data_IF_413664273164
#
_entry.id   IF_413664273164
#
_cell.length_a   1.000
_cell.length_b   1.000
_cell.length_c   1.000
_cell.angle_alpha   90.00
_cell.angle_beta   90.00
_cell.angle_gamma   90.00
#
_symmetry.space_group_name_H-M   'P 1'
#
loop_
_entity.id
_entity.type
_entity.pdbx_description
1 polymer ?
#
# COMPACT_ATOMS: atom_id res chain seq x y z
N UNK A 1 11.06 -5.73 30.86
CA UNK A 1 9.93 -4.42 30.37
C UNK A 1 9.74 -4.28 29.07
N UNK A 2 10.31 -5.15 28.20
CA UNK A 2 10.88 -4.78 26.63
C UNK A 2 9.50 -5.08 25.97
N UNK A 3 8.36 -6.19 26.57
CA UNK A 3 7.26 -6.82 25.41
C UNK A 3 6.11 -5.46 25.40
N UNK A 4 6.17 -5.08 26.23
CA UNK A 4 4.74 -4.09 26.52
C UNK A 4 5.31 -2.73 25.80
N UNK A 5 6.31 -1.91 25.96
CA UNK A 5 7.10 -1.11 25.23
C UNK A 5 6.88 -1.10 23.44
N UNK A 6 7.16 -2.65 23.26
CA UNK A 6 7.41 -2.78 21.75
C UNK A 6 5.59 -2.92 21.55
N UNK A 7 4.85 -3.30 21.84
CA UNK A 7 3.03 -3.88 21.27
C UNK A 7 2.48 -2.29 21.45
N UNK A 8 3.09 -0.90 21.97
CA UNK A 8 2.42 0.14 22.08
C UNK A 8 3.62 0.28 20.97
N UNK A 9 4.74 0.58 20.55
CA UNK A 9 5.38 0.98 19.19
C UNK A 9 4.82 0.50 18.42
N UNK A 10 4.17 -0.73 18.19
CA UNK A 10 3.91 -1.09 16.70
C UNK A 10 2.32 -0.81 16.80
N UNK A 11 1.71 -0.56 17.97
CA UNK A 11 0.23 0.43 18.04
C UNK A 11 0.30 1.66 17.67
N UNK A 12 1.33 2.40 18.22
CA UNK A 12 1.22 3.47 17.19
C UNK A 12 1.98 3.96 16.27
N UNK A 13 2.76 2.97 15.97
CA UNK A 13 3.33 3.00 14.40
C UNK A 13 1.54 2.88 13.36
N UNK A 14 0.86 1.93 13.58
CA UNK A 14 -0.50 1.73 12.66
C UNK A 14 -1.42 2.79 12.66
N UNK A 15 -1.48 3.19 14.00
CA UNK A 15 -2.32 4.20 13.98
C UNK A 15 -1.44 5.32 13.34
N UNK A 16 -0.66 6.01 13.49
CA UNK A 16 0.05 6.85 12.24
C UNK A 16 -0.02 6.69 11.08
N UNK A 17 0.03 5.40 10.75
CA UNK A 17 -0.06 4.94 9.35
C UNK A 17 -1.54 5.27 8.83
N UNK A 18 -2.26 5.03 9.50
CA UNK A 18 -4.27 4.74 9.30
C UNK A 18 -4.26 6.26 9.12
N UNK A 19 -3.71 7.50 9.23
CA UNK A 19 -3.48 8.46 8.76
C UNK A 19 -3.48 8.97 7.56
N UNK A 20 -2.39 8.20 6.69
CA UNK A 20 -1.45 8.65 5.18
C UNK A 20 -1.75 7.10 4.50
N UNK A 21 -1.92 6.24 4.89
CA UNK A 21 -2.13 4.85 3.93
C UNK A 21 -3.07 4.73 3.39
N UNK A 22 -3.54 3.83 2.12
CA UNK A 22 -4.68 3.38 1.96
C UNK A 22 -5.02 2.11 2.41
N UNK A 23 -6.18 1.60 2.28
CA UNK A 23 -6.55 0.28 3.71
C UNK A 23 -5.71 -1.02 3.44
N UNK A 24 -4.99 -1.21 2.16
CA UNK A 24 -4.25 -2.44 1.40
C UNK A 24 -3.31 -1.99 1.80
N UNK A 25 -2.62 -0.97 2.09
CA UNK A 25 -0.96 -0.85 2.56
C UNK A 25 -1.10 -0.79 4.04
N UNK A 26 -2.21 -0.42 4.33
CA UNK A 26 -2.11 -0.61 5.94
C UNK A 26 -2.47 -2.11 6.11
N UNK A 27 -3.49 -2.98 5.68
CA UNK A 27 -3.39 -4.42 5.99
C UNK A 27 -1.79 -4.85 5.31
N UNK A 28 -1.21 -4.54 4.63
CA UNK A 28 0.18 -5.11 4.18
C UNK A 28 1.13 -4.71 5.46
N UNK A 29 1.18 -3.52 6.06
CA UNK A 29 1.75 -3.41 7.57
C UNK A 29 1.51 -4.05 8.43
N UNK A 30 0.50 -4.55 8.72
CA UNK A 30 -0.23 -5.50 9.81
C UNK A 30 0.55 -6.72 9.55
N UNK A 31 -0.35 -7.35 8.74
CA UNK A 31 0.91 -8.43 8.09
C UNK A 31 2.31 -8.80 8.26
N UNK A 32 2.91 -7.76 8.08
CA UNK A 32 4.47 -7.45 8.29
C UNK A 32 4.56 -7.10 9.85
N UNK A 33 3.96 -6.80 10.14
CA UNK A 33 3.91 -7.12 11.86
C UNK A 33 3.60 -8.34 12.26
N UNK A 34 2.59 -8.73 12.06
CA UNK A 34 2.89 -10.23 12.24
C UNK A 34 4.06 -10.99 12.25
N UNK A 35 4.15 -11.26 10.63
CA UNK A 35 5.65 -11.84 10.46
C UNK A 35 6.99 -11.79 11.05
N UNK A 36 7.17 -10.54 11.27
CA UNK A 36 8.53 -9.94 11.77
C UNK A 36 8.79 -9.28 12.57
N UNK A 37 7.34 -8.95 13.32
CA UNK A 37 7.78 -8.45 15.07
C UNK A 37 6.84 -9.36 16.10
N UNK A 38 7.84 -9.36 17.06
CA UNK A 38 7.93 -9.71 18.31
C UNK A 38 6.27 -9.24 19.30
N UNK A 39 5.62 -9.18 18.60
CA UNK A 39 3.71 -8.58 18.93
C UNK A 39 3.01 -9.52 20.03
N UNK A 40 3.12 -8.88 20.96
CA UNK A 40 2.36 -9.88 22.21
C UNK A 40 0.85 -10.04 22.11
N UNK A 41 0.36 -8.62 21.49
CA UNK A 41 -0.99 -8.47 21.58
C UNK A 41 -1.80 -8.28 20.70
N UNK A 42 -1.29 -9.45 20.05
CA UNK A 42 -2.09 -9.40 18.01
C UNK A 42 -3.84 -8.87 17.65
N UNK A 43 -4.65 -9.66 19.28
CA UNK A 43 -5.90 -9.51 18.93
C UNK A 43 -6.43 -8.05 19.32
N UNK A 44 -5.56 -7.14 20.73
CA UNK A 44 -5.75 -5.96 20.45
C UNK A 44 -5.34 -5.29 19.42
N UNK A 45 -4.55 -5.06 18.35
CA UNK A 45 -3.64 -4.77 17.55
C UNK A 45 -5.49 -5.10 16.37
N UNK A 46 -5.51 -5.87 15.98
CA UNK A 46 -6.42 -6.23 14.89
C UNK A 46 -7.40 -5.65 15.15
N UNK A 47 -8.26 -5.60 16.57
CA UNK A 47 -9.88 -5.33 16.66
C UNK A 47 -9.62 -3.46 16.60
N UNK A 48 -8.64 -2.91 17.20
CA UNK A 48 -8.20 -1.36 17.10
C UNK A 48 -7.94 -1.15 15.74
N UNK A 49 -7.49 -1.32 14.57
CA UNK A 49 -7.21 -1.35 13.78
C UNK A 49 -7.96 -1.97 12.25
N UNK A 50 -9.36 -2.93 12.71
CA UNK A 50 -9.93 -3.61 11.96
C UNK A 50 -10.80 -2.55 11.23
N UNK A 51 -11.25 -1.20 11.70
CA UNK A 51 -11.82 -0.48 11.10
C UNK A 51 -11.12 0.37 9.72
N UNK A 52 -10.38 0.34 9.38
CA UNK A 52 -9.19 1.64 9.02
C UNK A 52 -8.93 0.53 7.69
N UNK A 53 -8.88 -0.62 8.58
CA UNK A 53 -7.97 -1.90 7.17
C UNK A 53 -9.25 -1.99 6.45
N UNK A 54 -10.48 -1.80 7.00
CA UNK A 54 -11.73 -2.51 5.96
C UNK A 54 -11.95 -1.54 5.39
N UNK A 55 -12.03 -0.01 5.27
CA UNK A 55 -12.65 1.37 5.10
C UNK A 55 -13.28 1.20 3.48
N UNK A 56 -12.25 0.89 2.69
CA UNK A 56 -12.22 0.33 1.15
C UNK A 56 -12.97 -0.63 0.80
N UNK A 57 -13.87 -1.44 1.49
CA UNK A 57 -14.59 -2.76 1.50
C UNK A 57 -15.72 -2.03 1.92
N UNK A 58 -16.28 -0.83 2.91
CA UNK A 58 -17.39 -0.20 3.23
C UNK A 58 -18.24 0.55 2.46
N UNK A 59 -17.47 0.50 1.09
CA UNK A 59 -18.77 1.41 0.30
C UNK A 59 -19.04 0.18 -0.34
N UNK A 60 -18.81 -0.44 -0.44
CA UNK A 60 -19.52 -1.48 -0.62
C UNK A 60 -20.67 -2.89 0.16
N UNK A 61 -20.21 -3.18 1.20
CA UNK A 61 -20.40 -3.56 2.26
C UNK A 61 -20.40 -3.04 3.15
N UNK A 62 -21.80 -3.41 4.20
CA UNK A 62 -21.95 -2.91 5.59
C UNK A 62 -22.60 -3.80 6.73
N UNK A 63 -21.99 -5.02 6.20
CA UNK A 63 -22.24 -5.88 7.24
C UNK A 63 -20.78 -5.73 7.43
N UNK A 64 -20.68 -5.65 8.72
CA UNK A 64 -19.21 -6.00 9.78
C UNK A 64 -18.83 -7.57 9.65
N UNK A 65 -18.83 -8.70 9.90
CA UNK A 65 -18.76 -9.90 9.79
C UNK A 65 -18.14 -9.82 8.30
N UNK A 66 -19.24 -9.54 7.00
CA UNK A 66 -18.37 -10.06 5.91
C UNK A 66 -17.25 -8.87 5.57
N UNK A 67 -16.95 -7.96 6.25
CA UNK A 67 -15.78 -6.97 6.40
C UNK A 67 -14.65 -7.55 6.98
N UNK A 68 -15.20 -8.08 7.88
CA UNK A 68 -14.06 -8.37 8.76
C UNK A 68 -13.54 -10.33 8.21
N UNK A 69 -14.39 -10.83 7.37
CA UNK A 69 -13.81 -11.94 6.48
C UNK A 69 -13.14 -11.67 5.56
N UNK A 70 -13.20 -10.69 4.65
CA UNK A 70 -12.53 -9.84 3.54
C UNK A 70 -11.12 -9.54 3.66
N UNK A 71 -11.39 -8.73 5.14
CA UNK A 71 -9.56 -7.83 5.48
C UNK A 71 -9.16 -9.50 5.88
N UNK A 72 -9.65 -10.61 6.70
CA UNK A 72 -8.75 -11.35 6.97
C UNK A 72 -8.65 -12.30 5.95
N UNK A 73 -9.02 -12.14 4.72
CA UNK A 73 -8.73 -13.60 3.93
C UNK A 73 -7.58 -12.70 2.69
N UNK A 74 -7.40 -11.25 2.61
CA UNK A 74 -6.21 -10.14 2.33
C UNK A 74 -4.97 -10.66 2.88
N UNK A 75 -4.86 -10.23 4.74
CA UNK A 75 -4.11 -10.40 5.26
C UNK A 75 -3.54 -12.34 5.13
N UNK A 76 -4.68 -13.08 5.40
CA UNK A 76 -3.98 -14.32 5.18
C UNK A 76 -3.28 -14.84 3.92
N UNK A 77 -3.54 -14.01 2.46
CA UNK A 77 -2.52 -14.22 1.57
C UNK A 77 -1.86 -13.39 1.12
N UNK A 78 -1.64 -12.39 2.30
CA UNK A 78 -0.22 -11.78 2.45
C UNK A 78 0.59 -12.66 3.34
N UNK A 79 0.13 -13.02 4.62
CA UNK A 79 0.52 -13.65 5.65
C UNK A 79 1.41 -14.96 5.07
N UNK A 80 0.45 -15.83 3.83
CA UNK A 80 1.20 -16.61 3.33
C UNK A 80 2.01 -16.59 2.13
N UNK A 81 1.86 -15.68 1.55
CA UNK A 81 3.01 -14.95 0.37
C UNK A 81 4.42 -15.05 1.27
N UNK A 82 4.64 -14.73 2.98
CA UNK A 82 5.12 -14.78 3.41
C UNK A 82 6.08 -16.10 4.40
N UNK A 83 5.23 -17.25 3.21
CA UNK A 83 5.57 -18.34 3.66
C UNK A 83 5.41 -19.00 5.44
N UNK A 84 4.21 -18.34 5.86
CA UNK A 84 3.53 -18.55 7.39
C UNK A 84 2.24 -18.70 7.10
N UNK A 85 1.25 -19.27 7.99
CA UNK A 85 0.09 -19.74 8.08
C UNK A 85 -0.96 -18.61 8.98
N UNK A 86 -1.59 -18.05 8.82
CA UNK A 86 -2.17 -16.90 9.70
C UNK A 86 -2.76 -17.45 10.80
N UNK A 87 -3.28 -18.90 10.84
CA UNK A 87 -3.79 -19.75 11.82
C UNK A 87 -2.73 -19.55 13.18
N UNK A 88 -1.35 -19.18 12.99
CA UNK A 88 -0.99 -19.23 13.93
C UNK A 88 -0.72 -17.83 15.20
N UNK A 89 -1.41 -16.31 14.80
CA UNK A 89 -1.43 -15.26 15.10
C UNK A 89 -2.99 -14.96 15.97
N UNK A 90 -3.37 -16.12 16.36
CA UNK A 90 -4.97 -15.49 17.54
C UNK A 90 -5.71 -14.83 16.90
N UNK A 91 -5.66 -14.57 15.14
CA UNK A 91 -6.92 -13.46 14.76
C UNK A 91 -8.43 -14.74 14.62
N UNK A 92 -9.00 -14.06 14.52
CA UNK A 92 -10.61 -14.74 14.62
C UNK A 92 -10.46 -16.14 13.48
N UNK A 93 -11.55 -16.56 13.14
CA UNK A 93 -11.06 -18.06 12.19
C UNK A 93 -12.08 -17.28 10.83
N UNK A 94 -11.23 -18.18 9.89
CA UNK A 94 -11.80 -17.83 8.46
C UNK A 94 -12.65 -18.57 8.64
N UNK A 95 -14.06 -17.93 7.80
CA UNK A 95 -15.40 -19.20 7.79
C UNK A 95 -14.60 -19.01 6.29
N UNK A 96 -14.44 -20.78 5.63
CA UNK A 96 -14.32 -21.59 4.73
C UNK A 96 -15.92 -21.62 3.81
N UNK A 97 -16.38 -20.86 3.41
CA UNK A 97 -17.61 -20.85 2.36
C UNK A 97 -16.39 -21.49 0.88
N UNK A 98 -17.41 -22.82 0.86
CA UNK A 98 -16.98 -23.54 0.00
C UNK A 98 -16.93 -23.17 -1.29
N UNK A 99 -16.90 -21.62 -1.83
CA UNK A 99 -17.12 -21.67 -3.51
C UNK A 99 -15.83 -20.92 -4.05
N UNK A 100 -15.45 -22.12 -4.71
CA UNK A 100 -14.21 -21.46 -5.83
C UNK A 100 -14.24 -20.52 -6.56
N UNK A 101 -14.11 -19.22 -6.49
CA UNK A 101 -14.34 -17.83 -6.96
C UNK A 101 -12.88 -17.80 -6.40
N UNK A 102 -11.49 -17.23 -6.68
CA UNK A 102 -11.21 -17.09 -8.18
C UNK A 102 -11.47 -15.59 -8.33
N UNK A 103 -11.79 -14.67 -6.72
CA UNK A 103 -10.79 -13.62 -6.97
C UNK A 103 -9.58 -13.53 -6.71
N UNK A 104 -8.80 -14.11 -7.62
CA UNK A 104 -7.42 -14.80 -8.08
C UNK A 104 -7.10 -12.97 -9.05
N UNK A 105 -8.07 -12.03 -8.56
CA UNK A 105 -7.91 -11.14 -10.08
C UNK A 105 -8.25 -9.61 -9.31
N UNK A 106 -7.93 -9.55 -8.02
CA UNK A 106 -7.39 -7.74 -8.09
C UNK A 106 -6.26 -7.94 -7.61
N UNK A 107 -5.44 -8.60 -9.01
CA UNK A 107 -4.08 -8.57 -9.40
C UNK A 107 -3.66 -6.96 -10.16
N UNK A 108 -4.66 -5.79 -10.38
CA UNK A 108 -4.38 -5.03 -11.06
C UNK A 108 -5.42 -3.98 -10.20
N UNK A 109 -5.73 -3.34 -9.33
CA UNK A 109 -6.76 -2.19 -8.70
C UNK A 109 -6.13 -1.18 -7.90
N UNK A 110 -4.39 -1.33 -7.49
CA UNK A 110 -4.08 -0.39 -6.51
C UNK A 110 -3.09 0.13 -7.51
N UNK A 111 -2.03 -0.34 -8.55
CA UNK A 111 -1.47 0.52 -9.45
C UNK A 111 -2.23 0.71 -10.54
N UNK A 112 -3.58 0.34 -10.73
CA UNK A 112 -4.11 1.29 -11.82
C UNK A 112 -4.99 2.45 -11.66
N UNK A 113 -5.47 2.36 -10.46
CA UNK A 113 -6.40 3.34 -10.04
C UNK A 113 -5.36 4.96 -9.23
N UNK A 114 -4.60 4.98 -10.47
CA UNK A 114 -4.12 6.75 -10.70
C UNK A 114 -5.23 6.74 -11.73
N UNK A 115 -6.61 7.29 -11.53
CA UNK A 115 -7.67 7.84 -12.27
C UNK A 115 -6.67 9.09 -12.78
N UNK A 116 -5.99 9.20 -13.98
CA UNK A 116 -5.22 10.42 -14.88
C UNK A 116 -7.17 11.25 -14.40
N UNK A 117 -6.59 12.03 -13.59
CA UNK A 117 -7.35 13.28 -13.47
C UNK A 117 -7.39 14.44 -14.89
N UNK A 118 -8.80 14.11 -15.36
CA UNK A 118 -8.97 14.77 -16.95
C UNK A 118 -8.05 16.21 -16.57
N UNK A 119 -7.55 16.95 -15.71
CA UNK A 119 -6.88 17.90 -15.36
C UNK A 119 -5.61 17.87 -15.59
N UNK A 120 -5.29 16.56 -15.70
CA UNK A 120 -3.30 16.32 -15.77
C UNK A 120 -3.45 16.00 -17.56
N UNK A 121 -4.44 15.71 -18.22
CA UNK A 121 -5.07 15.43 -19.64
C UNK A 121 -4.47 16.97 -19.83
N UNK A 122 -5.07 17.68 -19.49
CA UNK A 122 -5.10 19.41 -19.77
C UNK A 122 -3.85 20.18 -19.76
N UNK A 123 -3.28 19.97 -18.64
CA UNK A 123 -2.41 20.67 -18.70
C UNK A 123 -0.70 19.67 -20.23
N UNK A 124 -1.31 18.21 -20.32
CA UNK A 124 -0.55 18.17 -21.51
C UNK A 124 -0.34 19.12 -22.78
N UNK A 125 -2.10 19.64 -23.23
CA UNK A 125 -2.62 20.14 -24.41
C UNK A 125 -1.97 21.58 -24.16
N UNK A 126 -1.84 21.73 -22.70
CA UNK A 126 -1.45 23.77 -22.33
C UNK A 126 0.16 23.80 -22.50
N UNK A 127 0.97 22.36 -22.85
CA UNK A 127 2.72 22.77 -22.67
C UNK A 127 3.07 23.32 -23.98
N UNK A 128 3.85 25.08 -23.79
CA UNK A 128 4.34 25.13 -25.35
C UNK A 128 5.48 24.45 -25.88
N UNK A 129 6.00 24.65 -27.10
CA UNK A 129 6.49 23.31 -28.22
C UNK A 129 7.79 23.28 -27.45
N UNK A 130 8.69 23.83 -26.59
CA UNK A 130 9.81 23.70 -26.08
C UNK A 130 9.83 22.99 -24.65
N UNK A 131 8.72 22.96 -23.99
CA UNK A 131 8.00 22.06 -23.10
C UNK A 131 7.77 20.77 -22.97
N UNK A 132 7.12 20.74 -24.64
CA UNK A 132 6.46 19.21 -24.75
C UNK A 132 8.10 18.57 -25.55
N UNK A 133 9.19 19.63 -26.09
CA UNK A 133 9.95 18.19 -26.60
C UNK A 133 10.96 18.31 -25.21
N UNK A 134 10.71 18.80 -24.04
CA UNK A 134 11.89 18.47 -23.27
C UNK A 134 10.88 17.09 -22.07
N UNK A 135 9.79 17.13 -22.59
CA UNK A 135 8.38 15.98 -21.47
C UNK A 135 9.29 14.73 -22.29
N UNK A 136 8.64 14.73 -24.15
CA UNK A 136 9.56 13.40 -24.77
C UNK A 136 10.69 13.12 -24.81
N UNK A 137 11.81 14.01 -24.35
CA UNK A 137 13.14 13.40 -24.35
C UNK A 137 13.36 12.73 -23.32
N UNK A 138 12.74 13.73 -22.00
CA UNK A 138 12.65 12.21 -20.88
C UNK A 138 11.90 11.31 -20.96
N UNK A 139 10.68 11.40 -21.80
CA UNK A 139 9.71 10.09 -21.72
C UNK A 139 10.79 8.68 -22.74
N UNK A 140 11.00 9.28 -23.51
CA UNK A 140 11.93 8.42 -24.52
C UNK A 140 13.18 7.77 -23.99
N UNK A 141 14.00 8.49 -22.93
CA UNK A 141 15.10 8.04 -21.86
C UNK A 141 14.73 7.63 -20.96
N UNK A 142 13.48 7.25 -20.40
CA UNK A 142 12.93 6.72 -19.49
C UNK A 142 12.85 5.17 -20.37
N UNK A 143 12.05 5.17 -21.38
CA UNK A 143 11.33 4.21 -22.11
C UNK A 143 12.96 2.88 -22.37
N UNK A 144 13.49 3.65 -23.04
CA UNK A 144 15.11 3.42 -23.96
C UNK A 144 16.51 3.12 -23.02
N UNK A 145 15.98 3.34 -21.54
CA UNK A 145 17.12 2.68 -20.71
C UNK A 145 18.32 2.99 -20.99
N UNK A 146 18.56 4.19 -21.57
CA UNK A 146 20.03 5.22 -21.14
C UNK A 146 20.31 5.45 -19.99
N UNK A 147 20.95 4.42 -19.66
CA UNK A 147 22.01 4.46 -18.47
C UNK A 147 22.97 5.38 -18.97
N UNK A 148 22.81 6.67 -18.64
CA UNK A 148 24.69 7.35 -17.90
C UNK A 148 24.17 8.66 -16.88
N UNK A 149 24.48 8.22 -15.70
CA UNK A 149 24.27 9.76 -14.39
C UNK A 149 25.65 10.49 -14.67
N UNK A 150 25.25 11.80 -15.17
CA UNK A 150 26.50 12.66 -14.69
C UNK A 150 25.97 13.78 -13.45
N UNK A 151 25.96 13.93 -11.88
CA UNK A 151 25.51 15.05 -11.28
C UNK A 151 27.36 15.85 -11.32
N UNK A 152 27.20 17.25 -11.01
CA UNK A 152 28.15 18.27 -10.39
C UNK A 152 28.59 18.66 -11.55
N UNK A 153 29.38 20.07 -11.38
CA UNK A 153 29.44 20.75 -10.59
C UNK A 153 29.28 22.78 -11.32
N UNK A 154 29.01 23.89 -9.53
CA UNK A 154 29.41 24.66 -10.06
C UNK A 154 30.38 25.51 -10.23
N UNK A 155 30.50 26.58 -11.30
CA UNK A 155 31.14 28.00 -10.88
C UNK A 155 31.16 28.73 -12.35
N UNK A 156 31.01 29.92 -11.81
CA UNK A 156 31.16 31.41 -12.22
C UNK A 156 31.71 31.41 -13.64
N UNK A 157 31.47 32.21 -14.51
CA UNK A 157 32.57 33.50 -15.51
C UNK A 157 32.11 33.17 -16.66
N UNK A 158 31.49 34.24 -17.47
CA UNK A 158 31.51 35.61 -17.47
C UNK A 158 30.88 36.78 -18.40
N UNK A 159 30.46 37.61 -18.41
CA UNK A 159 30.43 38.72 -19.21
C UNK A 159 31.56 40.04 -18.76
N UNK A 160 32.26 40.22 -19.84
CA UNK A 160 32.61 41.82 -20.04
C UNK A 160 32.56 42.14 -21.00
#
# INVERSE_FOLDING_TARGET
MGLIETDKSLDDCLTESATFQMPYALRRLFATILVFCEATNIRALWEKHLESMSEDYRRTQSNQAVLEQMVLRDIRDLVHSMGKDIKSYGLPELVETGDGSGDLLREVREELSVGVDQEHLDLYTSLNIEQRAGFEEILDHVVNNRKHVLFVQNSDQAHG
#
